data_IF_834619270425
#
_entry.id   IF_834619270425
#
_cell.length_a   1.000
_cell.length_b   1.000
_cell.length_c   1.000
_cell.angle_alpha   90.00
_cell.angle_beta   90.00
_cell.angle_gamma   90.00
#
_symmetry.space_group_name_H-M   'P 1'
#
loop_
_entity.id
_entity.type
_entity.pdbx_description
1 polymer ?
#
# COMPACT_ATOMS: atom_id res chain seq x y z
N UNK A 1 13.36 7.68 14.67
CA UNK A 1 12.72 8.09 12.83
C UNK A 1 13.50 7.01 12.43
N UNK A 2 14.90 6.79 12.55
CA UNK A 2 15.16 6.28 10.77
C UNK A 2 14.51 4.49 10.74
N UNK A 3 14.34 4.14 12.12
CA UNK A 3 14.02 2.61 11.90
C UNK A 3 12.48 2.84 11.16
N UNK A 4 11.56 3.79 11.77
CA UNK A 4 10.23 3.86 11.00
C UNK A 4 9.95 3.90 9.77
N UNK A 5 11.21 4.67 9.00
CA UNK A 5 11.32 4.94 7.79
C UNK A 5 11.45 3.57 6.89
N UNK A 6 12.79 2.55 7.72
CA UNK A 6 13.13 1.45 6.99
C UNK A 6 11.72 0.68 6.95
N UNK A 7 11.30 0.39 8.17
CA UNK A 7 10.15 -0.42 8.23
C UNK A 7 8.98 -0.41 7.79
N UNK A 8 9.14 0.85 6.96
CA UNK A 8 7.61 1.25 5.76
C UNK A 8 8.28 1.00 5.00
N UNK A 9 9.28 1.50 4.49
CA UNK A 9 10.08 0.61 2.86
C UNK A 9 9.97 -0.89 2.40
N UNK A 10 10.48 -1.31 3.67
CA UNK A 10 10.37 -2.75 3.53
C UNK A 10 8.88 -3.46 3.57
N UNK A 11 8.27 -2.58 4.37
CA UNK A 11 7.06 -3.16 4.43
C UNK A 11 6.18 -3.19 3.00
N UNK A 12 6.14 -2.04 2.54
CA UNK A 12 5.41 -1.90 1.41
C UNK A 12 6.61 -2.39 0.30
N UNK A 13 7.68 -2.63 -0.03
CA UNK A 13 8.03 -3.36 -0.82
C UNK A 13 7.78 -4.91 -0.73
N UNK A 14 7.72 -5.59 0.50
CA UNK A 14 7.69 -7.03 1.06
C UNK A 14 5.86 -7.16 0.53
N UNK A 15 4.72 -6.48 0.92
CA UNK A 15 3.78 -6.64 0.66
C UNK A 15 3.64 -6.11 -0.78
N UNK A 16 3.88 -5.65 -1.67
CA UNK A 16 3.86 -5.32 -3.08
C UNK A 16 4.53 -6.40 -4.06
N UNK A 17 5.25 -7.55 -3.24
CA UNK A 17 6.44 -8.26 -3.57
C UNK A 17 5.26 -9.81 -3.84
N UNK A 18 4.38 -9.48 -2.48
CA UNK A 18 3.61 -11.00 -2.33
C UNK A 18 2.60 -11.06 -3.41
N UNK A 19 1.84 -10.75 -4.19
CA UNK A 19 1.00 -10.44 -5.32
C UNK A 19 2.37 -11.25 -6.86
N UNK A 20 2.83 -10.91 -6.70
CA UNK A 20 4.20 -11.53 -8.35
C UNK A 20 4.43 -12.60 -7.41
N UNK A 21 4.84 -12.95 -6.12
CA UNK A 21 5.50 -14.15 -5.21
C UNK A 21 4.01 -15.42 -5.80
N UNK A 22 3.10 -15.14 -5.57
CA UNK A 22 2.16 -16.20 -5.00
C UNK A 22 1.23 -16.42 -6.78
N UNK A 23 1.44 -15.36 -7.75
CA UNK A 23 1.49 -15.66 -9.23
C UNK A 23 2.57 -16.41 -9.65
N UNK A 24 3.78 -16.26 -10.14
CA UNK A 24 4.58 -15.99 -10.35
C UNK A 24 5.76 -17.65 -9.96
N UNK A 25 5.47 -17.05 -8.77
CA UNK A 25 5.99 -19.12 -8.11
C UNK A 25 5.39 -19.87 -8.06
N UNK A 26 4.09 -19.65 -6.99
CA UNK A 26 3.10 -20.50 -6.16
C UNK A 26 1.98 -20.79 -7.61
N UNK A 27 2.07 -20.42 -8.44
CA UNK A 27 0.92 -20.33 -9.48
C UNK A 27 -0.23 -20.46 -9.24
N UNK A 28 -0.45 -19.66 -7.98
CA UNK A 28 -1.55 -18.83 -7.25
C UNK A 28 -2.68 -18.25 -8.51
N UNK A 29 -4.15 -18.16 -8.53
CA UNK A 29 -4.61 -17.43 -8.57
C UNK A 29 -5.21 -16.22 -8.04
N UNK A 30 -5.16 -14.83 -7.84
CA UNK A 30 -5.17 -14.04 -6.86
C UNK A 30 -6.20 -13.50 -6.44
N UNK A 31 -7.74 -14.28 -7.45
CA UNK A 31 -9.47 -14.29 -6.95
C UNK A 31 -9.41 -15.60 -6.27
N UNK A 32 -9.06 -16.51 -5.91
CA UNK A 32 -9.24 -17.64 -4.88
C UNK A 32 -8.94 -17.38 -3.53
N UNK A 33 -9.41 -17.62 -2.48
CA UNK A 33 -9.36 -17.92 -1.40
C UNK A 33 -8.40 -19.28 -1.03
N UNK A 34 -7.71 -19.29 -0.67
CA UNK A 34 -6.01 -20.50 -0.29
C UNK A 34 -6.01 -20.62 1.14
N UNK A 35 -6.04 -22.03 1.04
CA UNK A 35 -5.27 -22.59 2.51
C UNK A 35 -3.92 -21.93 2.80
N UNK A 36 -3.79 -21.25 3.59
CA UNK A 36 -2.56 -20.27 4.13
C UNK A 36 -1.28 -21.55 4.35
N UNK A 37 -0.22 -22.02 3.51
CA UNK A 37 0.57 -23.25 3.27
C UNK A 37 2.11 -22.83 3.70
N UNK A 38 2.24 -21.39 3.92
CA UNK A 38 3.93 -21.39 4.39
C UNK A 38 4.03 -20.03 5.20
N UNK A 39 5.24 -19.53 5.75
CA UNK A 39 5.50 -18.81 5.97
C UNK A 39 5.09 -17.35 5.38
N UNK A 40 5.51 -16.76 4.39
CA UNK A 40 5.30 -15.96 3.67
C UNK A 40 3.23 -15.80 3.79
N UNK A 41 2.54 -16.54 4.31
CA UNK A 41 1.01 -16.18 4.17
C UNK A 41 0.85 -16.01 5.29
N UNK A 42 1.60 -15.68 6.40
CA UNK A 42 1.48 -15.28 7.64
C UNK A 42 1.88 -13.58 7.90
N UNK A 43 3.58 -13.65 7.15
CA UNK A 43 3.76 -12.24 7.09
C UNK A 43 2.82 -11.77 6.21
N UNK A 44 2.01 -11.84 5.49
CA UNK A 44 1.07 -11.02 5.10
C UNK A 44 0.08 -10.37 5.94
N UNK A 45 -0.30 -10.80 7.24
CA UNK A 45 -1.11 -10.28 8.20
C UNK A 45 -0.50 -9.26 8.90
N UNK A 46 0.60 -9.40 8.76
CA UNK A 46 1.97 -7.58 9.18
C UNK A 46 1.66 -6.40 8.54
N UNK A 47 1.64 -6.95 7.41
CA UNK A 47 1.46 -5.72 6.24
C UNK A 47 0.74 -4.77 6.87
N UNK A 48 -0.66 -5.14 6.94
CA UNK A 48 -1.46 -3.66 7.54
C UNK A 48 -1.22 -2.64 8.77
N UNK A 49 -0.52 -3.86 9.82
CA UNK A 49 0.41 -3.11 11.06
C UNK A 49 1.28 -2.06 10.47
N UNK A 50 2.21 -2.94 9.32
CA UNK A 50 3.48 -2.08 8.86
C UNK A 50 3.03 -1.22 7.95
N UNK A 51 1.94 -0.97 7.32
CA UNK A 51 1.34 0.30 6.58
C UNK A 51 0.87 1.36 7.37
N UNK A 52 0.71 1.23 8.43
CA UNK A 52 -0.30 2.42 9.59
C UNK A 52 1.41 3.02 10.17
N UNK A 53 2.81 2.12 9.95
CA UNK A 53 4.04 3.29 9.89
C UNK A 53 4.06 4.72 9.40
N UNK A 54 3.49 4.10 8.00
CA UNK A 54 3.45 5.33 6.80
C UNK A 54 2.54 6.20 6.91
N UNK A 55 1.45 5.63 7.13
CA UNK A 55 0.70 6.62 7.84
C UNK A 55 0.93 7.97 9.01
N UNK A 56 1.25 7.16 9.94
CA UNK A 56 2.53 7.51 10.98
C UNK A 56 3.08 8.40 10.98
N UNK A 57 3.99 8.22 10.03
CA UNK A 57 5.24 9.24 9.56
C UNK A 57 4.42 10.41 8.67
N UNK A 58 3.56 10.01 8.00
CA UNK A 58 3.05 11.31 7.28
C UNK A 58 2.34 12.23 8.24
N UNK A 59 1.48 11.63 9.52
CA UNK A 59 0.90 12.51 10.72
C UNK A 59 1.77 12.71 11.06
N UNK A 60 2.77 12.38 11.84
CA UNK A 60 3.83 12.92 12.26
C UNK A 60 4.66 14.38 11.93
N UNK A 61 4.84 14.40 10.59
CA UNK A 61 5.43 15.30 9.53
C UNK A 61 4.79 16.40 9.01
N UNK A 62 3.17 15.78 9.13
CA UNK A 62 2.43 16.99 8.27
C UNK A 62 1.28 17.40 9.50
N UNK A 63 1.26 17.01 10.56
CA UNK A 63 0.86 17.02 11.54
C UNK A 63 -1.05 17.35 10.94
N UNK A 64 -1.92 18.44 11.42
CA UNK A 64 -3.60 18.42 11.12
C UNK A 64 -3.33 18.23 9.50
N UNK A 65 -2.69 18.47 8.86
CA UNK A 65 -2.68 18.73 7.52
C UNK A 65 -3.45 17.71 7.15
N UNK A 66 -3.36 16.49 7.39
CA UNK A 66 -3.28 15.08 6.46
C UNK A 66 -4.15 14.60 7.85
N UNK A 67 -4.47 14.70 8.59
CA UNK A 67 -5.38 13.84 9.72
C UNK A 67 -6.73 13.40 8.59
N UNK A 68 -7.58 13.96 7.91
CA UNK A 68 -8.69 13.22 7.36
C UNK A 68 -8.10 12.31 6.26
N UNK A 69 -7.09 12.46 5.28
CA UNK A 69 -6.73 11.35 4.66
C UNK A 69 -6.13 10.20 5.22
N UNK A 70 -5.07 10.47 6.20
CA UNK A 70 -4.99 9.76 6.79
C UNK A 70 -6.24 8.38 7.80
N UNK A 71 -6.65 9.05 8.47
CA UNK A 71 -7.92 8.73 9.10
C UNK A 71 -8.59 7.65 7.90
N UNK A 72 -9.07 7.99 6.73
CA UNK A 72 -9.32 7.07 5.95
C UNK A 72 -8.77 6.14 5.28
N UNK A 73 -7.47 6.61 4.71
CA UNK A 73 -6.22 5.45 4.89
C UNK A 73 -6.89 3.84 5.68
N UNK A 74 -6.14 4.61 7.25
CA UNK A 74 -5.97 3.68 8.35
C UNK A 74 -7.29 3.01 7.92
N UNK A 75 -8.69 3.51 8.05
CA UNK A 75 -9.92 2.61 8.35
C UNK A 75 -9.94 1.39 6.82
N UNK A 76 -9.80 1.80 5.19
CA UNK A 76 -9.25 1.08 4.39
C UNK A 76 -8.12 0.28 4.49
N UNK A 77 -7.30 0.47 5.42
CA UNK A 77 -6.23 -0.52 5.50
C UNK A 77 -6.43 -1.63 6.49
N UNK A 78 -7.75 -1.01 7.80
CA UNK A 78 -8.24 -2.18 8.34
C UNK A 78 -9.27 -3.16 8.25
N UNK A 79 -9.59 -2.46 7.49
CA UNK A 79 -11.40 -2.96 6.45
C UNK A 79 -10.52 -4.14 5.82
N UNK A 80 -9.67 -3.48 4.99
CA UNK A 80 -8.65 -4.48 3.74
C UNK A 80 -8.32 -5.76 4.77
N UNK A 81 -7.31 -5.75 5.72
CA UNK A 81 -7.00 -6.55 6.83
C UNK A 81 -8.33 -7.62 6.75
N UNK A 82 -8.89 -6.88 7.23
CA UNK A 82 -9.74 -7.81 8.04
C UNK A 82 -10.84 -8.90 7.35
N UNK A 83 -11.04 -8.41 5.82
CA UNK A 83 -11.56 -8.82 5.12
C UNK A 83 -10.69 -9.88 4.20
N UNK A 84 -9.50 -9.94 4.28
CA UNK A 84 -8.10 -10.61 3.48
C UNK A 84 -8.14 -11.89 4.83
N UNK A 85 -8.10 -11.35 5.98
CA UNK A 85 -8.11 -12.73 6.76
C UNK A 85 -9.24 -13.30 6.97
N UNK A 86 -10.59 -12.88 6.64
CA UNK A 86 -11.71 -13.59 6.53
C UNK A 86 -11.81 -14.24 5.29
N UNK A 87 -10.99 -13.60 3.78
CA UNK A 87 -11.06 -15.00 2.86
C UNK A 87 -10.07 -16.23 2.85
N UNK A 88 -8.93 -15.61 3.47
CA UNK A 88 -8.14 -16.96 3.89
C UNK A 88 -8.25 -18.40 4.62
N UNK A 89 -9.24 -17.47 5.72
CA UNK A 89 -9.54 -18.62 6.75
C UNK A 89 -10.72 -19.16 6.42
N UNK A 90 -12.13 -18.53 5.43
CA UNK A 90 -13.23 -18.97 5.39
C UNK A 90 -13.33 -19.26 4.04
N UNK A 91 -12.37 -19.97 3.38
CA UNK A 91 -12.06 -20.69 2.04
C UNK A 91 -13.04 -21.41 1.40
N UNK A 92 -13.96 -22.28 2.12
CA UNK A 92 -14.84 -22.77 2.41
C UNK A 92 -16.56 -22.14 1.83
N UNK A 93 -16.28 -20.93 1.87
CA UNK A 93 -17.56 -20.50 1.33
C UNK A 93 -17.69 -20.01 0.21
N UNK A 94 -19.27 -20.75 -0.22
CA UNK A 94 -19.27 -20.52 -1.67
C UNK A 94 -19.73 -19.49 -2.31
N UNK A 95 -19.23 -17.92 -1.62
CA UNK A 95 -19.48 -16.86 -1.90
C UNK A 95 -18.20 -16.25 -2.50
N UNK A 96 -18.15 -15.41 -3.77
CA UNK A 96 -16.53 -14.62 -3.86
C UNK A 96 -16.41 -13.47 -2.79
N UNK A 97 -15.90 -13.93 -1.27
CA UNK A 97 -15.83 -12.94 -0.42
C UNK A 97 -14.21 -11.81 -1.00
N UNK A 98 -13.78 -12.25 -1.27
CA UNK A 98 -12.24 -11.26 -1.66
C UNK A 98 -12.95 -10.46 -2.70
N UNK A 99 -13.94 -10.25 -4.12
CA UNK A 99 -14.64 -9.55 -4.60
C UNK A 99 -15.47 -8.36 -3.96
N UNK A 100 -16.19 -8.86 -3.20
CA UNK A 100 -17.34 -8.55 -2.65
C UNK A 100 -16.77 -7.26 -1.37
N UNK A 101 -15.94 -7.88 -0.57
CA UNK A 101 -15.17 -7.43 0.59
C UNK A 101 -14.49 -6.73 0.66
N UNK A 102 -13.46 -6.67 -0.45
CA UNK A 102 -12.15 -6.21 -1.12
C UNK A 102 -13.02 -4.52 -1.89
N UNK A 103 -13.39 -4.42 -1.82
CA UNK A 103 -14.45 -3.53 -3.00
C UNK A 103 -14.37 -2.19 -1.87
N UNK A 104 -15.21 -2.37 -1.01
CA UNK A 104 -15.33 -1.18 0.01
C UNK A 104 -14.25 -0.65 0.48
N UNK A 105 -13.29 -2.05 0.91
CA UNK A 105 -12.04 -1.47 1.52
C UNK A 105 -10.87 -1.11 0.60
N UNK A 106 -10.76 -1.00 -0.34
CA UNK A 106 -10.62 -0.47 -1.75
C UNK A 106 -10.96 1.12 -2.16
N UNK A 107 -12.18 1.00 -2.48
CA UNK A 107 -12.86 2.21 -2.34
C UNK A 107 -12.52 3.42 -1.31
N UNK A 108 -12.07 3.05 0.31
CA UNK A 108 -12.08 3.74 1.32
C UNK A 108 -10.17 4.40 1.16
N UNK A 109 -9.67 2.73 0.40
CA UNK A 109 -8.00 3.47 0.19
C UNK A 109 -8.04 3.89 -0.93
N UNK A 110 -8.67 4.15 -1.94
CA UNK A 110 -9.02 5.47 -3.48
C UNK A 110 -9.50 6.63 -2.75
N UNK A 111 -10.24 6.51 -2.10
CA UNK A 111 -11.13 8.35 -1.29
C UNK A 111 -9.88 8.73 -0.34
N UNK A 112 -8.88 7.97 -0.21
CA UNK A 112 -8.09 8.06 1.41
C UNK A 112 -6.71 8.94 0.50
N UNK A 113 -6.50 8.07 -0.79
CA UNK A 113 -5.28 8.05 -1.96
C UNK A 113 -5.55 9.72 -2.61
N UNK A 114 -7.05 9.93 -3.02
CA UNK A 114 -7.33 11.01 -3.57
C UNK A 114 -7.21 11.90 -2.89
N UNK A 115 -7.97 11.79 -1.31
CA UNK A 115 -7.89 13.08 -0.15
C UNK A 115 -6.06 13.16 0.07
N UNK A 116 -5.46 12.28 0.00
CA UNK A 116 -4.03 12.74 0.09
C UNK A 116 -3.02 13.37 -0.72
N UNK A 117 -3.43 13.14 -2.13
CA UNK A 117 -2.84 13.68 -3.35
C UNK A 117 -3.05 15.14 -3.36
N UNK A 118 -4.56 15.23 -2.85
CA UNK A 118 -4.77 16.79 -2.91
C UNK A 118 -4.53 17.34 -1.68
N UNK A 119 -4.49 17.03 -0.73
CA UNK A 119 -3.85 17.88 0.83
C UNK A 119 -2.40 17.53 0.68
N UNK A 120 -1.72 17.16 0.04
CA UNK A 120 -0.05 16.97 -0.57
C UNK A 120 -0.02 18.21 -1.60
N UNK A 121 -0.43 18.40 -2.73
CA UNK A 121 -0.50 19.17 -3.83
C UNK A 121 -0.67 20.96 -2.87
N UNK A 122 -1.02 21.23 -2.02
CA UNK A 122 -1.39 22.41 -1.09
C UNK A 122 -0.09 22.23 -0.22
N UNK A 123 0.96 21.36 -0.08
CA UNK A 123 2.06 21.59 0.89
C UNK A 123 3.36 21.73 -0.28
N UNK A 124 3.78 22.69 0.04
CA UNK A 124 5.59 23.59 -0.94
C UNK A 124 6.38 22.02 -0.92
N UNK A 125 7.27 21.92 -1.62
CA UNK A 125 8.96 21.29 -1.76
C UNK A 125 9.32 19.98 -1.38
N UNK A 126 9.32 19.34 -0.08
CA UNK A 126 9.63 17.95 0.59
C UNK A 126 7.73 17.55 0.10
N UNK A 127 6.84 18.10 -0.32
CA UNK A 127 5.95 17.29 -0.71
C UNK A 127 5.75 16.85 -2.24
N UNK A 128 7.09 17.40 -3.31
CA UNK A 128 6.51 16.89 -4.90
C UNK A 128 6.60 15.78 -4.74
N UNK A 129 8.01 15.05 -4.58
CA UNK A 129 8.21 13.69 -4.96
C UNK A 129 6.59 12.33 -4.09
N UNK A 130 6.73 12.63 -2.64
CA UNK A 130 5.45 12.41 -1.93
C UNK A 130 4.20 12.34 -2.81
N UNK A 131 4.01 13.59 -3.52
CA UNK A 131 2.72 13.64 -4.07
C UNK A 131 2.76 13.16 -5.47
N UNK A 132 3.92 12.92 -6.12
CA UNK A 132 3.46 11.89 -7.40
C UNK A 132 3.35 10.30 -6.85
N UNK A 133 3.90 10.47 -5.86
CA UNK A 133 4.18 8.86 -5.05
C UNK A 133 2.24 8.71 -4.81
N UNK A 134 1.73 9.52 -3.99
CA UNK A 134 0.27 9.91 -3.72
C UNK A 134 -0.50 9.51 -5.06
N UNK A 135 -0.44 10.13 -5.97
CA UNK A 135 -0.63 10.40 -7.50
C UNK A 135 -0.76 8.63 -7.85
N UNK A 136 0.26 8.26 -8.03
CA UNK A 136 0.69 6.92 -8.31
C UNK A 136 -0.56 5.88 -7.23
N UNK A 137 -0.13 6.00 -5.94
CA UNK A 137 -1.00 5.48 -5.23
C UNK A 137 -2.61 5.18 -5.67
N UNK A 138 -3.11 6.45 -6.03
CA UNK A 138 -4.50 7.15 -6.18
C UNK A 138 -4.71 6.23 -7.26
N UNK A 139 -4.45 6.34 -8.96
CA UNK A 139 -4.33 5.33 -9.85
C UNK A 139 -4.32 4.33 -9.72
N UNK A 140 -3.54 3.85 -9.37
CA UNK A 140 -3.11 2.12 -9.21
C UNK A 140 -4.75 1.84 -8.53
N UNK A 141 -5.06 2.60 -7.15
CA UNK A 141 -6.36 1.79 -6.57
C UNK A 141 -7.50 2.21 -6.81
N UNK A 142 -7.27 3.07 -7.95
CA UNK A 142 -8.62 3.17 -8.69
C UNK A 142 -8.61 2.15 -9.68
N UNK A 143 -7.52 2.03 -10.38
CA UNK A 143 -7.66 0.81 -11.19
C UNK A 143 -8.17 -0.41 -10.23
N UNK A 144 -7.66 -0.63 -9.54
CA UNK A 144 -7.79 -2.10 -8.69
C UNK A 144 -9.60 -1.84 -8.56
N UNK A 145 -10.33 -1.06 -8.05
CA UNK A 145 -11.54 -0.92 -7.87
C UNK A 145 -12.47 -0.65 -9.06
N UNK A 146 -11.66 -0.87 -10.36
CA UNK A 146 -12.73 -0.84 -11.72
C UNK A 146 -12.10 -2.32 -12.12
N UNK A 147 -10.96 -3.20 -11.66
CA UNK A 147 -10.30 -4.47 -12.13
C UNK A 147 -11.99 -5.50 -11.95
N UNK A 148 -12.65 -5.29 -11.13
CA UNK A 148 -13.79 -6.60 -10.73
C UNK A 148 -14.89 -6.01 -11.88
N UNK A 149 -14.81 -5.02 -12.37
CA UNK A 149 -15.81 -5.24 -13.43
C UNK A 149 -14.89 -5.76 -15.14
N UNK A 150 -13.74 -5.18 -15.24
CA UNK A 150 -12.94 -5.65 -15.98
C UNK A 150 -12.88 -7.35 -16.08
N UNK A 151 -13.28 -8.11 -15.32
CA UNK A 151 -13.06 -9.33 -14.96
C UNK A 151 -14.43 -9.86 -15.96
N UNK A 152 -15.32 -9.11 -16.37
CA UNK A 152 -16.64 -9.78 -17.22
C UNK A 152 -16.12 -9.99 -18.01
N UNK A 153 -15.15 -8.85 -18.85
CA UNK A 153 -14.90 -8.87 -20.16
C UNK A 153 -13.13 -9.53 -20.59
N UNK A 154 -12.69 -10.30 -19.72
CA UNK A 154 -11.34 -10.68 -19.63
C UNK A 154 -10.71 -11.69 -19.08
N UNK A 155 -10.36 -12.34 -19.60
CA UNK A 155 -10.16 -14.04 -19.31
C UNK A 155 -8.99 -14.07 -17.75
N UNK A 156 -9.05 -15.06 -17.03
CA UNK A 156 -8.20 -15.52 -16.07
C UNK A 156 -6.59 -14.81 -16.00
N UNK A 157 -6.24 -15.46 -17.43
CA UNK A 157 -4.83 -15.74 -17.92
C UNK A 157 -4.38 -13.82 -18.05
N UNK A 158 -5.79 -13.14 -18.09
CA UNK A 158 -4.83 -11.82 -18.09
C UNK A 158 -5.29 -10.71 -17.09
N UNK A 159 -6.54 -11.23 -16.03
CA UNK A 159 -7.08 -10.65 -14.54
C UNK A 159 -5.99 -11.11 -13.76
N UNK A 160 -5.39 -12.26 -13.87
CA UNK A 160 -4.51 -12.37 -12.56
C UNK A 160 -3.37 -11.72 -12.74
N UNK A 161 -2.30 -11.56 -13.73
CA UNK A 161 -1.04 -10.82 -14.04
C UNK A 161 -0.90 -9.48 -13.82
N UNK A 162 -2.56 -8.92 -14.15
CA UNK A 162 -2.83 -7.62 -14.12
C UNK A 162 -3.18 -6.90 -12.68
N UNK A 163 -4.14 -8.25 -11.77
CA UNK A 163 -3.97 -7.65 -10.58
C UNK A 163 -3.17 -7.80 -9.46
N UNK A 164 -1.95 -8.33 -10.11
CA UNK A 164 -0.58 -8.56 -9.58
C UNK A 164 0.22 -7.48 -9.65
N UNK A 165 0.15 -7.12 -10.68
CA UNK A 165 1.33 -5.88 -10.89
C UNK A 165 0.59 -4.55 -10.69
N UNK A 166 -0.83 -4.08 -10.45
CA UNK A 166 -1.56 -2.97 -9.65
C UNK A 166 -1.50 -3.22 -8.47
N UNK A 167 -1.60 -4.39 -7.61
CA UNK A 167 -1.36 -4.72 -6.06
C UNK A 167 0.70 -4.53 -5.67
N UNK A 168 1.39 -4.85 -7.08
CA UNK A 168 2.36 -4.37 -6.50
C UNK A 168 2.62 -2.82 -7.20
N UNK A 169 2.25 -2.59 -7.56
CA UNK A 169 2.49 -0.50 -7.77
C UNK A 169 1.81 -0.21 -6.64
N UNK A 170 0.70 -0.57 -5.82
CA UNK A 170 0.40 0.23 -4.99
C UNK A 170 1.43 -0.49 -3.75
N UNK A 171 1.70 -1.52 -3.44
CA UNK A 171 2.62 -1.58 -2.41
C UNK A 171 3.91 -0.87 -2.46
N UNK A 172 4.89 -0.95 -3.85
CA UNK A 172 6.27 -0.04 -3.80
C UNK A 172 5.87 0.94 -3.44
N UNK A 173 4.33 2.05 -3.99
CA UNK A 173 4.27 3.17 -3.55
C UNK A 173 4.09 3.88 -2.60
N UNK A 174 3.53 2.81 -1.60
CA UNK A 174 3.25 3.33 -0.01
C UNK A 174 4.76 3.02 0.54
N UNK A 175 5.34 2.17 -0.03
CA UNK A 175 6.99 1.89 0.69
C UNK A 175 7.47 2.96 0.58
N UNK A 176 7.64 3.39 -0.94
CA UNK A 176 8.07 4.66 -1.44
C UNK A 176 8.04 5.96 -1.05
N UNK A 177 7.60 6.26 0.01
CA UNK A 177 6.53 7.25 0.47
C UNK A 177 7.91 7.63 1.78
N UNK A 178 8.55 7.13 1.84
CA UNK A 178 9.78 6.84 3.05
C UNK A 178 10.66 7.52 2.68
N UNK A 179 11.06 7.17 1.21
CA UNK A 179 12.05 7.12 0.26
C UNK A 179 12.44 9.14 1.07
N UNK A 180 11.90 10.36 0.42
CA UNK A 180 11.90 11.04 0.31
C UNK A 180 12.35 12.08 1.63
N UNK A 181 12.12 10.86 2.95
CA UNK A 181 12.15 11.52 3.87
C UNK A 181 14.14 11.22 4.85
N UNK A 182 14.00 9.68 4.03
CA UNK A 182 15.00 9.14 4.36
C UNK A 182 16.67 9.76 3.79
N UNK A 183 16.35 10.09 2.15
CA UNK A 183 17.29 11.18 1.64
C UNK A 183 17.66 12.89 2.39
N UNK A 184 16.18 13.31 2.89
CA UNK A 184 16.33 14.78 3.73
C UNK A 184 17.35 14.56 4.95
N UNK A 185 17.19 13.75 5.83
CA UNK A 185 17.39 12.98 7.16
C UNK A 185 19.33 12.80 6.35
N UNK A 186 19.83 11.97 5.33
CA UNK A 186 21.04 12.37 5.28
C UNK A 186 21.93 13.39 4.81
N UNK A 187 21.18 14.37 4.01
CA UNK A 187 21.81 15.66 3.60
C UNK A 187 21.93 17.00 5.15
N UNK A 188 20.76 16.30 5.53
CA UNK A 188 21.32 17.28 6.95
C UNK A 188 22.35 16.67 8.05
N UNK A 189 22.96 15.52 7.48
CA UNK A 189 23.62 15.09 8.45
C UNK A 189 25.22 15.52 7.85
N UNK A 190 25.24 15.34 6.43
CA UNK A 190 26.73 15.89 5.68
C UNK A 190 27.12 17.57 5.70
N UNK A 191 25.64 18.27 5.81
CA UNK A 191 26.67 19.58 6.25
C UNK A 191 26.81 19.98 7.78
N UNK A 192 26.32 19.32 8.70
CA UNK A 192 27.28 18.91 10.48
C UNK A 192 28.47 18.56 10.23
N UNK A 193 29.02 17.41 9.25
CA UNK A 193 30.19 17.61 8.83
C UNK A 193 31.28 18.21 8.40
N UNK A 194 30.86 19.22 7.52
CA UNK A 194 31.62 20.12 6.74
C UNK A 194 32.13 21.56 7.64
N UNK A 195 30.86 21.75 8.96
CA UNK A 195 31.16 22.92 9.21
C UNK A 195 31.83 22.59 10.88
N UNK A 196 33.01 21.55 11.08
CA UNK A 196 33.37 21.17 11.98
C UNK A 196 34.71 20.80 12.01
N UNK A 197 35.17 21.41 10.55
CA UNK A 197 36.86 21.07 10.14
C UNK A 197 37.39 22.23 9.92
N UNK A 198 36.98 23.86 10.31
CA UNK A 198 37.69 24.69 9.79
C UNK A 198 38.40 25.95 11.29
#
# INVERSE_FOLDING_TARGET
MKTLYWLSLLAGTLWGSKPLYDWLILKREIHIGYQPSGFFDHIEFIFPVLCLSVLYLLGSTFKKQLTFSITILTIGLLLNSIFYYIETFHSLSSIPYGHLFLLPSTAFLFTGAVSLAFQLYKLKEVAKAVFYIGIVFSVSTGLLCLLPLAVIFLSESVVTPLTASIMTIIGFSFGSISIPFLLKNRKSKINITTEVTT
#
